data_IF_512475251417
#
_entry.id   IF_512475251417
#
_cell.length_a   1.000
_cell.length_b   1.000
_cell.length_c   1.000
_cell.angle_alpha   90.00
_cell.angle_beta   90.00
_cell.angle_gamma   90.00
#
_symmetry.space_group_name_H-M   'P 1'
#
loop_
_entity.id
_entity.type
_entity.pdbx_description
1 polymer ?
#
# COMPACT_ATOMS: atom_id res chain seq x y z
N UNK A 1 -18.71 8.48 -0.82
CA UNK A 1 -18.23 9.39 -0.07
C UNK A 1 -17.72 10.38 -0.84
N UNK A 2 -16.41 9.94 -1.67
CA UNK A 2 -15.62 10.46 -2.59
C UNK A 2 -16.14 11.82 -3.71
N UNK A 3 -17.16 11.00 -3.88
CA UNK A 3 -18.00 12.05 -5.34
C UNK A 3 -18.91 13.35 -4.48
N UNK A 4 -19.42 12.94 -3.09
CA UNK A 4 -19.41 14.47 -2.62
C UNK A 4 -18.20 15.70 -2.39
N UNK A 5 -17.29 15.40 -3.20
CA UNK A 5 -15.98 16.29 -2.31
C UNK A 5 -15.71 16.27 -1.21
N UNK A 6 -16.46 16.05 -0.54
CA UNK A 6 -16.44 16.49 0.92
C UNK A 6 -15.51 16.05 1.75
N UNK A 7 -14.84 14.71 1.54
CA UNK A 7 -13.86 13.95 2.25
C UNK A 7 -12.28 14.25 1.42
N UNK A 8 -11.53 14.75 3.19
CA UNK A 8 -9.88 14.47 2.63
C UNK A 8 -9.49 13.09 1.90
N UNK A 9 -8.46 13.45 0.99
CA UNK A 9 -7.67 11.97 0.83
C UNK A 9 -6.45 11.89 2.22
N UNK A 10 -6.13 10.76 2.08
CA UNK A 10 -4.89 10.28 2.96
C UNK A 10 -5.54 9.48 4.34
N UNK A 11 -4.10 8.97 4.90
CA UNK A 11 -4.41 7.55 5.53
C UNK A 11 -5.47 8.26 6.45
N UNK A 12 -6.28 7.39 7.49
CA UNK A 12 -7.91 7.51 8.31
C UNK A 12 -9.01 9.16 7.94
N UNK A 13 -8.57 9.29 6.35
CA UNK A 13 -9.60 10.12 6.11
C UNK A 13 -11.20 9.05 6.28
N UNK A 14 -11.03 7.80 5.78
CA UNK A 14 -12.10 6.96 5.80
C UNK A 14 -11.35 6.05 6.78
N UNK A 15 -12.43 5.16 7.35
CA UNK A 15 -12.46 3.97 8.25
C UNK A 15 -13.37 2.98 7.44
N UNK A 16 -12.93 2.00 7.19
CA UNK A 16 -13.59 0.93 7.06
C UNK A 16 -13.57 -0.37 8.08
N UNK A 17 -14.52 -0.62 9.24
CA UNK A 17 -14.56 -1.87 9.75
C UNK A 17 -14.84 -3.02 9.35
N UNK A 18 -14.81 -3.91 9.02
CA UNK A 18 -15.62 -5.32 7.59
C UNK A 18 -15.56 -6.32 8.91
N UNK A 19 -16.69 -6.59 8.46
CA UNK A 19 -17.42 -7.85 9.59
C UNK A 19 -17.78 -9.12 8.47
N UNK A 20 -16.86 -9.85 9.01
CA UNK A 20 -16.46 -11.45 8.45
C UNK A 20 -16.96 -12.35 9.09
N UNK A 21 -18.21 -13.38 8.50
CA UNK A 21 -18.75 -14.30 9.24
C UNK A 21 -18.96 -15.63 8.14
N UNK A 22 -18.69 -16.84 8.37
CA UNK A 22 -19.06 -17.90 7.07
C UNK A 22 -20.26 -18.72 8.45
N UNK A 23 -20.95 -19.33 7.19
CA UNK A 23 -22.45 -20.31 7.69
C UNK A 23 -22.18 -20.94 8.41
N UNK A 24 -20.75 -21.78 8.48
CA UNK A 24 -20.27 -22.77 9.75
C UNK A 24 -19.88 -22.21 11.07
N UNK A 25 -19.71 -21.17 11.19
CA UNK A 25 -19.26 -20.23 12.04
C UNK A 25 -19.80 -20.31 12.84
N UNK A 26 -21.18 -21.03 13.71
CA UNK A 26 -22.45 -20.65 14.34
C UNK A 26 -22.52 -19.41 15.05
N UNK A 27 -22.68 -18.18 13.75
CA UNK A 27 -22.69 -16.80 14.48
C UNK A 27 -21.93 -16.08 14.49
N UNK A 28 -20.47 -16.61 14.69
CA UNK A 28 -19.59 -16.05 15.01
C UNK A 28 -19.13 -14.74 14.11
N UNK A 29 -18.97 -13.91 14.42
CA UNK A 29 -18.49 -12.70 13.09
C UNK A 29 -16.89 -12.13 13.50
N UNK A 30 -16.04 -12.08 12.57
CA UNK A 30 -15.35 -11.22 13.14
C UNK A 30 -14.74 -10.00 12.46
N UNK A 31 -14.72 -8.78 13.49
CA UNK A 31 -14.67 -7.38 13.11
C UNK A 31 -12.69 -6.82 12.73
N UNK A 32 -12.73 -7.03 11.04
CA UNK A 32 -11.28 -6.75 10.81
C UNK A 32 -11.43 -4.87 10.16
N UNK A 33 -10.60 -4.65 11.20
CA UNK A 33 -9.93 -3.09 10.84
C UNK A 33 -8.78 -2.75 10.07
N UNK A 34 -8.72 -1.41 9.58
CA UNK A 34 -7.52 -1.00 8.96
C UNK A 34 -7.69 -1.19 7.24
N UNK A 35 -8.53 -1.66 6.77
CA UNK A 35 -9.48 -1.66 5.39
C UNK A 35 -9.03 -0.57 5.04
N UNK A 36 -7.99 -0.01 4.34
CA UNK A 36 -8.09 1.57 3.94
C UNK A 36 -8.12 1.72 2.77
N UNK A 37 -8.56 0.93 1.57
CA UNK A 37 -8.72 0.82 0.08
C UNK A 37 -9.55 -0.54 -0.25
N UNK A 38 -10.36 0.11 -1.44
CA UNK A 38 -11.43 -0.81 -1.96
C UNK A 38 -10.76 -2.56 -2.70
N UNK A 39 -9.61 -2.38 -2.89
CA UNK A 39 -9.09 -3.42 -3.67
C UNK A 39 -8.29 -4.12 -2.40
N UNK A 40 -7.91 -3.95 -1.44
CA UNK A 40 -8.08 -4.79 -0.39
C UNK A 40 -9.08 -5.39 -0.06
N UNK A 41 -10.26 -5.25 -0.09
CA UNK A 41 -11.63 -5.74 0.44
C UNK A 41 -11.85 -7.35 0.28
N UNK A 42 -11.49 -7.53 -0.95
CA UNK A 42 -11.99 -9.01 -1.76
C UNK A 42 -11.10 -9.96 -1.09
N UNK A 43 -9.33 -9.29 -1.25
CA UNK A 43 -8.57 -10.65 -0.37
C UNK A 43 -9.06 -10.37 0.95
N UNK A 44 -8.52 -9.44 1.61
CA UNK A 44 -9.33 -10.07 2.95
C UNK A 44 -10.61 -10.10 3.45
N UNK A 45 -11.62 -9.97 3.16
CA UNK A 45 -12.59 -10.85 3.37
C UNK A 45 -12.37 -12.45 2.66
N UNK A 46 -11.30 -12.62 1.50
CA UNK A 46 -11.55 -14.14 1.35
C UNK A 46 -10.14 -14.75 2.29
N UNK A 47 -9.13 -14.29 2.47
CA UNK A 47 -8.28 -14.51 4.13
C UNK A 47 -8.94 -14.61 5.10
N UNK A 48 -9.66 -13.85 5.46
CA UNK A 48 -10.73 -14.41 7.08
C UNK A 48 -11.22 -15.26 6.80
N UNK A 49 -12.06 -15.10 5.70
CA UNK A 49 -13.16 -16.56 5.42
C UNK A 49 -12.53 -17.81 5.45
N UNK A 50 -11.51 -17.66 4.61
CA UNK A 50 -10.37 -19.39 4.43
C UNK A 50 -9.91 -19.35 6.06
N UNK A 51 -9.39 -18.24 6.95
CA UNK A 51 -8.84 -18.71 8.45
C UNK A 51 -10.04 -18.97 9.57
N UNK A 52 -11.30 -18.85 9.17
CA UNK A 52 -12.23 -19.16 9.74
C UNK A 52 -13.04 -20.59 9.80
N UNK A 53 -12.95 -20.82 8.34
CA UNK A 53 -13.04 -22.26 7.62
C UNK A 53 -11.65 -23.15 8.28
N UNK A 54 -10.64 -22.92 7.86
CA UNK A 54 -9.79 -23.30 8.42
C UNK A 54 -8.96 -23.79 10.32
N UNK A 55 -9.66 -22.87 10.55
CA UNK A 55 -9.85 -22.99 12.14
C UNK A 55 -10.76 -24.22 12.48
N UNK A 56 -12.26 -24.43 11.90
CA UNK A 56 -13.16 -25.16 12.36
C UNK A 56 -12.39 -26.57 11.52
N UNK A 57 -11.66 -27.31 11.25
CA UNK A 57 -10.61 -27.77 10.51
C UNK A 57 -9.71 -27.99 11.54
N UNK A 58 -9.01 -27.68 12.17
CA UNK A 58 -8.20 -27.50 13.24
C UNK A 58 -8.89 -28.12 14.34
N UNK A 59 -10.13 -27.29 15.00
CA UNK A 59 -10.71 -27.44 16.19
C UNK A 59 -11.44 -29.23 15.66
N UNK A 60 -11.65 -29.82 14.64
CA UNK A 60 -12.17 -30.73 14.52
C UNK A 60 -10.80 -32.20 14.70
N UNK A 61 -9.36 -31.65 14.54
CA UNK A 61 -8.31 -32.30 14.40
C UNK A 61 -7.88 -32.43 16.21
N UNK A 62 -7.89 -31.56 17.06
CA UNK A 62 -7.52 -31.10 18.54
C UNK A 62 -8.71 -31.91 19.13
N UNK A 63 -10.39 -31.70 19.05
CA UNK A 63 -11.34 -32.88 19.38
C UNK A 63 -10.96 -34.60 19.34
N UNK A 64 -10.61 -34.97 18.31
CA UNK A 64 -9.82 -36.24 17.71
C UNK A 64 -8.91 -36.84 18.73
N UNK A 65 -8.66 -35.68 18.86
CA UNK A 65 -7.16 -35.72 19.91
C UNK A 65 -7.14 -36.68 21.58
N UNK A 66 -8.51 -36.17 22.03
CA UNK A 66 -8.67 -35.94 23.40
C UNK A 66 -7.93 -35.42 24.45
N UNK A 67 -7.61 -34.02 23.87
CA UNK A 67 -6.23 -33.18 24.57
C UNK A 67 -6.89 -32.24 25.23
N UNK A 68 -6.26 -32.53 27.16
CA UNK A 68 -6.53 -31.93 27.88
C UNK A 68 -4.86 -31.47 28.67
N UNK A 69 -5.28 -30.28 29.11
CA UNK A 69 -3.95 -29.44 29.23
C UNK A 69 -3.95 -29.93 31.45
N UNK A 70 -2.01 -29.90 31.70
CA UNK A 70 -2.23 -29.94 32.73
C UNK A 70 -1.27 -28.95 33.21
N UNK A 71 -0.59 -28.87 34.80
CA UNK A 71 0.49 -27.69 34.96
C UNK A 71 1.83 -28.52 34.95
N UNK A 72 1.43 -29.69 34.97
CA UNK A 72 3.19 -30.20 34.95
C UNK A 72 3.66 -30.53 33.36
N UNK A 73 2.55 -29.83 32.50
CA UNK A 73 2.81 -29.55 30.93
C UNK A 73 3.57 -28.36 30.67
N UNK A 74 4.23 -27.55 31.75
CA UNK A 74 4.68 -26.60 31.45
C UNK A 74 6.15 -26.53 32.42
N UNK A 75 7.08 -26.43 31.67
CA UNK A 75 8.76 -26.92 32.56
C UNK A 75 9.88 -25.28 31.86
N UNK A 76 10.76 -25.08 32.73
CA UNK A 76 11.48 -23.92 32.80
C UNK A 76 12.79 -24.81 32.32
N UNK A 77 13.38 -24.35 30.49
CA UNK A 77 14.54 -25.03 29.77
C UNK A 77 15.25 -23.92 29.92
N UNK A 78 15.23 -22.94 30.20
CA UNK A 78 16.32 -22.18 30.28
C UNK A 78 17.84 -22.44 30.59
N UNK A 79 17.95 -23.33 31.24
CA UNK A 79 19.35 -23.62 31.60
C UNK A 79 19.68 -24.77 30.43
N UNK A 80 18.91 -25.23 29.93
CA UNK A 80 18.78 -26.53 28.83
C UNK A 80 19.48 -25.74 27.64
N UNK A 81 18.58 -24.82 27.54
CA UNK A 81 18.73 -23.59 25.95
C UNK A 81 19.82 -23.04 26.42
N UNK A 82 20.60 -22.76 27.47
CA UNK A 82 21.83 -21.71 27.45
C UNK A 82 22.95 -21.67 26.75
N UNK A 83 23.38 -23.16 25.81
CA UNK A 83 24.52 -23.57 24.82
C UNK A 83 24.05 -23.26 23.67
N UNK A 84 22.62 -23.28 23.32
CA UNK A 84 21.81 -23.28 22.36
C UNK A 84 21.95 -22.00 21.19
N UNK A 85 22.18 -22.60 19.87
CA UNK A 85 22.92 -21.62 18.84
C UNK A 85 22.10 -20.84 18.75
N UNK A 86 20.70 -20.81 18.99
CA UNK A 86 19.49 -19.76 18.44
C UNK A 86 19.83 -18.76 18.68
N UNK A 87 19.77 -17.48 17.64
CA UNK A 87 19.89 -16.29 18.48
C UNK A 87 19.22 -15.70 18.75
N UNK A 88 17.72 -16.06 18.63
CA UNK A 88 16.77 -15.65 19.25
C UNK A 88 16.59 -16.01 20.81
N UNK A 89 16.86 -17.23 21.05
CA UNK A 89 17.10 -17.76 22.79
C UNK A 89 18.32 -16.92 23.15
N UNK A 90 19.49 -16.89 22.66
CA UNK A 90 20.45 -15.88 23.61
C UNK A 90 20.44 -14.79 23.36
N UNK A 91 19.20 -13.87 22.71
CA UNK A 91 19.05 -12.82 23.11
C UNK A 91 18.20 -12.79 24.29
N UNK A 92 17.30 -13.84 24.42
CA UNK A 92 16.10 -13.63 25.53
C UNK A 92 17.06 -13.93 26.35
N UNK A 93 17.71 -15.05 26.82
CA UNK A 93 18.58 -14.78 27.74
C UNK A 93 19.65 -13.71 28.33
N UNK A 94 19.64 -13.24 27.37
CA UNK A 94 20.79 -12.34 28.02
C UNK A 94 19.80 -11.29 28.18
N UNK A 95 18.68 -11.07 28.07
CA UNK A 95 17.48 -9.96 28.61
C UNK A 95 16.55 -10.30 29.82
N UNK A 96 17.41 -11.18 30.48
CA UNK A 96 16.79 -12.11 31.60
C UNK A 96 15.71 -12.57 31.58
N UNK A 97 14.98 -13.04 30.48
CA UNK A 97 13.95 -13.35 30.19
C UNK A 97 14.15 -15.08 30.65
N UNK A 98 13.02 -15.98 30.48
CA UNK A 98 12.98 -17.67 30.96
C UNK A 98 12.65 -18.54 29.42
N UNK A 99 13.45 -19.27 29.26
CA UNK A 99 12.66 -19.66 27.89
C UNK A 99 11.93 -21.33 28.62
N UNK A 100 10.83 -20.93 28.21
CA UNK A 100 9.32 -22.12 28.80
C UNK A 100 9.39 -22.73 27.34
N UNK A 101 9.09 -24.07 28.02
CA UNK A 101 8.71 -25.58 27.17
C UNK A 101 7.48 -25.80 27.54
N UNK A 102 5.88 -25.89 27.06
CA UNK A 102 4.55 -26.07 27.39
C UNK A 102 4.44 -27.49 26.16
N UNK A 103 4.44 -28.39 26.74
CA UNK A 103 3.91 -29.74 26.10
C UNK A 103 2.45 -29.79 26.06
N UNK A 104 2.18 -31.01 24.50
CA UNK A 104 0.69 -31.26 24.24
C UNK A 104 0.51 -32.73 23.89
N UNK A 105 0.04 -32.89 25.22
CA UNK A 105 -0.54 -34.44 24.49
C UNK A 105 -0.72 -35.14 23.60
N UNK A 106 -0.54 -35.84 22.50
CA UNK A 106 -0.93 -35.98 21.70
C UNK A 106 -1.21 -35.23 20.29
N UNK A 107 -0.70 -33.87 20.60
CA UNK A 107 -1.09 -32.93 19.47
C UNK A 107 0.23 -32.85 18.54
N UNK A 108 1.19 -33.97 18.33
CA UNK A 108 2.05 -34.23 17.10
C UNK A 108 1.19 -33.76 15.50
N UNK A 109 1.70 -32.56 14.94
CA UNK A 109 1.64 -32.32 13.92
C UNK A 109 -0.03 -31.05 13.86
N UNK A 110 -0.26 -30.45 14.92
CA UNK A 110 -1.56 -30.07 14.62
C UNK A 110 -0.96 -28.40 14.63
N UNK A 111 -0.12 -27.94 15.13
CA UNK A 111 0.48 -27.11 15.16
C UNK A 111 1.09 -26.37 13.47
N UNK A 112 1.49 -27.38 13.40
CA UNK A 112 2.28 -26.93 11.45
C UNK A 112 1.11 -27.75 10.42
N UNK A 113 -0.26 -28.39 11.05
CA UNK A 113 -1.17 -28.43 10.14
C UNK A 113 -1.63 -27.20 9.12
N UNK A 114 -1.75 -27.17 7.84
CA UNK A 114 -2.03 -26.08 6.79
C UNK A 114 -3.23 -26.04 6.28
N UNK A 115 -4.38 -26.00 6.81
CA UNK A 115 -5.80 -26.11 6.02
C UNK A 115 -5.78 -25.15 4.60
N UNK A 116 -5.39 -24.23 4.43
CA UNK A 116 -4.99 -22.89 3.81
C UNK A 116 -3.42 -22.98 3.67
N UNK A 117 -2.89 -22.16 2.96
CA UNK A 117 -1.87 -21.20 2.78
C UNK A 117 -1.54 -20.17 4.08
N UNK A 118 -0.62 -20.03 4.58
CA UNK A 118 -0.71 -19.34 5.71
C UNK A 118 -1.22 -19.26 6.82
N UNK A 119 -2.08 -20.43 6.96
CA UNK A 119 -3.14 -20.53 8.11
C UNK A 119 -3.08 -21.49 8.85
N UNK A 120 -2.42 -21.03 10.34
CA UNK A 120 -2.32 -22.90 11.12
C UNK A 120 -2.06 -22.25 12.36
N UNK A 121 -2.71 -23.29 13.20
CA UNK A 121 -2.51 -23.28 14.88
C UNK A 121 -1.50 -22.51 15.45
N UNK A 122 0.18 -23.05 14.66
CA UNK A 122 0.89 -22.35 15.43
C UNK A 122 1.05 -20.21 14.42
N UNK A 123 0.91 -20.14 13.89
CA UNK A 123 0.34 -18.66 13.39
C UNK A 123 -0.46 -17.90 14.70
N UNK A 124 -1.66 -18.56 14.77
CA UNK A 124 -2.67 -17.92 15.48
C UNK A 124 -1.99 -17.98 17.08
N UNK A 125 -1.31 -18.72 17.73
CA UNK A 125 -0.67 -18.32 18.85
C UNK A 125 0.32 -17.85 19.15
N UNK A 126 1.07 -17.52 17.82
CA UNK A 126 2.52 -16.67 17.23
C UNK A 126 1.82 -15.01 17.45
N UNK A 127 0.90 -15.19 16.98
CA UNK A 127 -0.14 -13.53 17.16
C UNK A 127 -0.64 -13.24 18.13
N UNK A 128 -1.40 -14.04 18.96
CA UNK A 128 -1.62 -13.86 20.11
C UNK A 128 -0.80 -13.69 21.35
N UNK A 129 0.92 -14.18 21.25
CA UNK A 129 1.68 -13.90 22.19
C UNK A 129 2.12 -12.57 21.71
N UNK A 130 2.40 -12.20 20.50
CA UNK A 130 3.17 -10.82 20.16
C UNK A 130 2.40 -9.74 20.82
N UNK A 131 0.53 -9.59 20.80
CA UNK A 131 -0.44 -8.71 21.60
C UNK A 131 0.25 -8.42 23.34
N UNK A 132 0.82 -9.93 23.88
CA UNK A 132 1.40 -9.65 25.24
C UNK A 132 3.16 -9.36 25.11
N UNK A 133 3.29 -9.03 24.20
CA UNK A 133 4.75 -7.92 24.38
C UNK A 133 5.63 -9.02 24.01
N UNK A 134 5.72 -10.45 23.71
CA UNK A 134 6.05 -11.76 23.28
C UNK A 134 6.61 -11.80 21.61
N UNK A 135 7.81 -11.67 21.38
CA UNK A 135 8.29 -11.96 19.93
C UNK A 135 7.71 -13.42 18.98
N UNK A 136 7.18 -14.32 19.95
CA UNK A 136 6.48 -15.54 19.13
C UNK A 136 6.79 -16.90 19.81
N UNK A 137 6.63 -17.54 19.02
CA UNK A 137 6.68 -19.47 19.54
C UNK A 137 7.00 -19.98 18.53
N UNK A 138 7.80 -20.94 19.06
CA UNK A 138 8.41 -22.27 17.94
C UNK A 138 7.64 -23.01 18.45
N UNK A 139 7.43 -24.03 17.42
CA UNK A 139 6.25 -25.27 17.64
C UNK A 139 6.73 -26.52 17.16
N UNK A 140 6.95 -27.60 17.73
CA UNK A 140 7.57 -29.06 17.72
C UNK A 140 7.43 -29.34 15.96
N UNK A 141 6.31 -28.81 14.80
CA UNK A 141 5.98 -28.80 13.96
C UNK A 141 7.07 -28.58 12.96
N UNK A 142 7.77 -27.43 13.23
CA UNK A 142 8.58 -26.80 12.36
C UNK A 142 10.49 -26.75 12.95
N UNK A 143 10.28 -27.16 13.89
CA UNK A 143 11.94 -27.81 14.07
C UNK A 143 12.19 -29.04 13.70
N UNK A 144 13.50 -29.38 13.64
CA UNK A 144 14.52 -28.25 14.00
C UNK A 144 14.62 -27.20 12.97
N UNK A 145 14.93 -26.12 13.22
CA UNK A 145 15.32 -24.86 12.64
C UNK A 145 15.52 -23.39 13.87
N UNK A 146 15.68 -22.14 13.00
CA UNK A 146 16.23 -20.80 14.03
C UNK A 146 17.05 -21.03 14.81
N UNK A 147 17.87 -21.87 14.47
CA UNK A 147 19.29 -22.83 15.24
C UNK A 147 19.41 -23.13 16.58
N UNK A 148 17.99 -23.81 16.54
CA UNK A 148 17.80 -24.93 17.56
C UNK A 148 18.22 -26.20 16.68
N UNK A 149 19.07 -26.79 17.04
CA UNK A 149 19.58 -28.15 16.14
C UNK A 149 18.89 -29.59 17.44
N UNK A 150 18.86 -30.34 16.28
CA UNK A 150 18.04 -32.04 17.06
C UNK A 150 18.79 -32.51 18.15
N UNK A 151 19.71 -32.46 18.84
CA UNK A 151 20.20 -32.62 19.89
C UNK A 151 19.77 -32.04 21.13
N UNK A 152 19.46 -30.89 20.58
CA UNK A 152 18.91 -29.42 21.82
C UNK A 152 17.76 -30.01 22.30
N UNK A 153 16.88 -30.85 20.85
CA UNK A 153 15.55 -31.17 20.62
C UNK A 153 15.76 -32.76 21.31
N UNK A 154 16.33 -33.91 20.98
CA UNK A 154 16.83 -34.53 22.01
C UNK A 154 16.60 -34.92 23.36
N UNK A 155 17.28 -33.63 24.00
CA UNK A 155 17.55 -33.30 25.11
C UNK A 155 15.97 -32.77 26.07
N UNK A 156 15.65 -31.61 25.10
CA UNK A 156 14.33 -31.13 25.56
C UNK A 156 13.27 -32.11 25.53
N UNK A 157 13.03 -33.60 24.83
CA UNK A 157 12.53 -34.30 24.66
C UNK A 157 12.89 -35.39 26.09
N UNK A 158 13.40 -35.42 26.62
CA UNK A 158 14.00 -36.16 27.57
C UNK A 158 13.80 -35.64 28.58
N UNK A 159 14.17 -34.21 28.90
CA UNK A 159 13.45 -32.96 30.07
C UNK A 159 12.53 -32.81 30.07
N UNK A 160 11.23 -32.63 29.60
CA UNK A 160 10.19 -32.62 29.80
C UNK A 160 9.08 -33.78 29.37
N UNK A 161 9.84 -35.46 28.66
CA UNK A 161 9.33 -36.73 28.99
C UNK A 161 8.16 -36.11 27.83
N UNK A 162 8.55 -35.95 26.64
CA UNK A 162 7.60 -35.35 25.33
C UNK A 162 7.68 -36.90 24.49
N UNK A 163 6.24 -37.35 24.14
CA UNK A 163 6.89 -38.91 23.30
C UNK A 163 6.65 -38.60 21.75
N UNK A 164 6.17 -39.07 21.09
CA UNK A 164 6.91 -38.84 19.60
C UNK A 164 5.11 -38.25 19.09
N UNK A 165 4.09 -38.94 19.89
CA UNK A 165 2.85 -38.02 19.81
C UNK A 165 2.36 -37.17 20.08
N UNK A 166 3.43 -36.35 20.80
CA UNK A 166 3.10 -35.06 21.59
C UNK A 166 3.99 -34.03 20.61
N UNK A 167 3.10 -32.79 20.45
CA UNK A 167 3.64 -31.48 20.30
C UNK A 167 4.19 -30.83 21.28
N UNK A 168 5.17 -29.84 21.18
CA UNK A 168 5.92 -28.67 22.32
C UNK A 168 5.72 -27.30 21.31
N UNK A 169 5.49 -26.07 22.64
CA UNK A 169 5.72 -25.11 22.16
C UNK A 169 7.10 -24.22 23.40
N UNK A 170 7.95 -23.64 22.45
CA UNK A 170 9.24 -22.75 22.99
C UNK A 170 8.98 -21.61 23.13
N UNK A 171 8.80 -20.86 24.07
CA UNK A 171 8.46 -19.18 24.48
C UNK A 171 9.71 -18.67 25.59
N UNK A 172 10.19 -17.62 25.01
CA UNK A 172 10.72 -16.66 25.59
C UNK A 172 9.67 -15.48 26.25
N UNK A 173 10.22 -15.75 27.73
CA UNK A 173 9.23 -14.55 28.39
C UNK A 173 9.95 -13.94 30.11
N UNK A 174 9.48 -12.62 30.01
CA UNK A 174 9.58 -12.01 31.46
C UNK A 174 8.95 -13.04 32.29
N UNK A 175 9.73 -13.46 33.79
CA UNK A 175 9.33 -14.60 34.59
C UNK A 175 8.22 -13.96 35.07
N UNK A 176 7.63 -12.58 35.13
CA UNK A 176 6.35 -12.40 35.97
C UNK A 176 4.92 -12.42 35.05
N UNK A 177 5.12 -12.72 33.61
CA UNK A 177 4.61 -12.76 32.57
C UNK A 177 4.30 -14.37 31.95
N UNK A 178 4.88 -15.10 32.32
CA UNK A 178 4.93 -16.31 32.33
C UNK A 178 3.50 -17.31 32.28
N UNK A 179 2.92 -17.12 33.51
CA UNK A 179 2.16 -18.21 33.92
C UNK A 179 0.93 -16.97 33.37
N UNK A 180 0.74 -16.04 32.93
CA UNK A 180 -0.19 -15.44 32.01
C UNK A 180 -0.54 -16.06 30.47
N UNK A 181 0.93 -15.50 29.95
CA UNK A 181 0.96 -16.11 28.69
C UNK A 181 0.80 -17.44 28.45
N UNK A 182 1.24 -18.25 29.02
CA UNK A 182 0.76 -19.82 29.03
C UNK A 182 -0.63 -20.62 29.18
N UNK A 183 -1.35 -19.20 30.29
CA UNK A 183 -2.27 -19.36 30.10
C UNK A 183 -3.71 -18.94 29.20
N UNK A 184 -3.13 -17.74 28.89
CA UNK A 184 -3.59 -17.52 27.01
C UNK A 184 -3.31 -18.08 26.19
N UNK A 185 -2.46 -19.07 25.86
CA UNK A 185 -2.29 -19.77 24.60
C UNK A 185 -3.41 -21.13 24.69
N UNK A 186 -3.05 -21.70 26.38
CA UNK A 186 -3.83 -22.88 26.56
C UNK A 186 -5.70 -22.61 26.38
N UNK A 187 -5.94 -21.21 27.14
CA UNK A 187 -7.23 -20.75 26.65
C UNK A 187 -7.99 -20.60 25.38
N UNK A 188 -6.79 -20.27 24.43
CA UNK A 188 -6.99 -20.03 22.84
C UNK A 188 -7.18 -21.53 22.27
N UNK A 189 -5.94 -22.05 23.15
CA UNK A 189 -6.31 -23.63 22.06
C UNK A 189 -7.56 -24.67 22.78
N UNK A 190 -7.87 -24.08 24.01
CA UNK A 190 -9.42 -24.73 24.19
C UNK A 190 -10.38 -23.71 23.52
N UNK A 191 -10.57 -23.15 23.12
CA UNK A 191 -11.71 -22.39 22.53
C UNK A 191 -11.97 -22.75 21.44
N UNK A 192 -10.33 -22.73 20.80
CA UNK A 192 -10.45 -23.22 19.48
C UNK A 192 -11.07 -25.06 19.14
N UNK A 193 -10.49 -25.70 20.13
CA UNK A 193 -11.21 -27.28 20.26
C UNK A 193 -12.13 -26.81 20.58
N UNK A 194 -13.33 -26.64 21.16
CA UNK A 194 -14.28 -26.16 21.80
C UNK A 194 -15.76 -25.19 21.20
N UNK A 195 -15.31 -24.59 20.71
CA UNK A 195 -15.89 -23.60 19.78
C UNK A 195 -15.46 -23.20 18.22
N UNK A 196 -14.45 -23.57 17.96
CA UNK A 196 -13.66 -23.30 16.74
C UNK A 196 -13.06 -22.16 16.20
N UNK A 197 -13.73 -20.83 16.29
CA UNK A 197 -13.54 -19.75 15.66
C UNK A 197 -13.36 -19.03 16.89
N UNK A 198 -12.57 -18.17 17.40
CA UNK A 198 -11.94 -17.05 18.25
C UNK A 198 -12.58 -15.93 17.74
N UNK A 199 -14.02 -15.25 18.91
CA UNK A 199 -13.90 -13.75 18.98
C UNK A 199 -13.30 -12.94 18.99
N UNK A 200 -12.51 -12.58 17.76
CA UNK A 200 -11.46 -11.24 17.60
C UNK A 200 -12.07 -9.72 16.89
N UNK A 201 -11.36 -9.30 17.36
CA UNK A 201 -11.18 -7.75 16.17
C UNK A 201 -9.75 -7.88 15.63
N UNK A 202 -9.48 -8.04 14.43
CA UNK A 202 -8.03 -8.70 13.78
C UNK A 202 -7.87 -7.19 12.87
N UNK A 203 -6.76 -6.89 12.31
CA UNK A 203 -6.00 -5.54 11.70
C UNK A 203 -5.59 -5.88 10.11
N UNK A 204 -6.22 -5.93 9.21
CA UNK A 204 -5.74 -6.01 7.99
C UNK A 204 -4.39 -5.66 7.23
N UNK A 205 -3.72 -6.40 6.84
CA UNK A 205 -2.59 -6.27 5.91
C UNK A 205 -2.54 -5.56 4.97
N UNK A 206 -1.47 -5.17 4.55
CA UNK A 206 -1.17 -4.68 2.89
C UNK A 206 -1.07 -5.47 1.97
N UNK A 207 -1.38 -6.65 2.23
CA UNK A 207 -1.29 -8.35 1.24
C UNK A 207 -2.35 -8.60 1.34
N UNK A 208 -3.36 -7.75 2.38
CA UNK A 208 -5.01 -8.48 2.39
C UNK A 208 -5.36 -9.73 3.58
N UNK A 209 -4.16 -10.10 4.40
CA UNK A 209 -3.89 -10.94 5.26
C UNK A 209 -4.68 -10.84 6.50
N UNK A 210 -5.22 -11.15 7.56
CA UNK A 210 -5.56 -10.61 8.86
C UNK A 210 -4.74 -11.28 9.94
N UNK A 211 -4.50 -9.68 11.11
CA UNK A 211 -3.82 -10.54 12.49
C UNK A 211 -4.17 -9.68 13.42
N UNK A 212 -3.98 -10.84 14.52
CA UNK A 212 -4.62 -10.75 15.77
C UNK A 212 -4.54 -9.20 16.37
N UNK A 213 -5.70 -8.35 16.73
CA UNK A 213 -5.63 -7.29 17.10
C UNK A 213 -5.96 -7.27 18.93
N UNK A 214 -6.81 -7.77 19.31
CA UNK A 214 -7.51 -7.82 20.42
C UNK A 214 -8.78 -8.91 20.10
N UNK A 215 -9.01 -8.93 21.78
CA UNK A 215 -9.93 -9.93 22.01
C UNK A 215 -11.40 -8.92 21.72
N UNK A 216 -12.45 -9.39 21.08
CA UNK A 216 -13.59 -8.47 20.66
C UNK A 216 -14.51 -8.03 21.69
N UNK A 217 -14.47 -6.68 22.28
CA UNK A 217 -15.16 -6.32 23.27
C UNK A 217 -16.63 -7.24 23.16
N UNK A 218 -16.99 -7.02 24.50
CA UNK A 218 -18.29 -7.96 24.89
C UNK A 218 -19.69 -6.67 24.81
N UNK A 219 -20.52 -7.17 24.70
CA UNK A 219 -21.78 -6.28 24.83
C UNK A 219 -21.84 -4.70 25.84
N UNK A 220 -20.88 -5.07 27.22
CA UNK A 220 -20.74 -4.28 28.26
C UNK A 220 -20.05 -3.05 27.77
N UNK A 221 -19.76 -2.76 26.05
CA UNK A 221 -18.82 -1.50 25.79
C UNK A 221 -19.97 -0.87 24.69
N UNK A 222 -21.02 -1.20 24.59
CA UNK A 222 -21.99 -0.86 23.90
C UNK A 222 -22.87 -0.50 24.66
N UNK A 223 -22.89 0.58 25.34
CA UNK A 223 -23.89 1.44 26.22
C UNK A 223 -24.51 2.32 25.14
N UNK A 224 -25.64 2.87 25.34
CA UNK A 224 -26.73 3.95 24.81
C UNK A 224 -25.69 4.89 25.04
N UNK A 225 -25.36 6.07 23.83
CA UNK A 225 -24.75 7.39 24.09
C UNK A 225 -25.84 8.60 25.03
N UNK A 226 -25.34 8.94 26.38
CA UNK A 226 -26.15 10.29 27.47
C UNK A 226 -25.89 11.05 26.89
N UNK A 227 -24.48 11.48 26.06
CA UNK A 227 -23.82 13.18 26.28
C UNK A 227 -24.54 13.99 25.71
N UNK A 228 -24.79 12.76 24.17
CA UNK A 228 -25.45 13.57 23.23
C UNK A 228 -26.90 13.42 23.02
N UNK A 229 -27.24 14.48 22.82
CA UNK A 229 -29.15 14.47 22.71
C UNK A 229 -29.51 14.01 21.26
N UNK A 230 -30.65 12.97 21.42
CA UNK A 230 -31.23 12.81 20.03
C UNK A 230 -31.18 13.44 18.60
N UNK A 231 -30.70 13.38 17.71
CA UNK A 231 -30.52 14.41 16.91
C UNK A 231 -32.49 13.75 15.81
N UNK A 232 -32.92 14.77 15.92
CA UNK A 232 -34.09 14.34 15.22
C UNK A 232 -33.95 15.28 13.45
N UNK A 233 -34.11 14.59 12.59
CA UNK A 233 -33.99 14.75 11.03
C UNK A 233 -35.59 15.28 10.85
N UNK A 234 -35.85 16.71 10.30
CA UNK A 234 -36.65 17.18 10.05
C UNK A 234 -37.23 16.69 8.57
N UNK A 235 -38.60 16.76 7.68
CA UNK A 235 -38.66 16.47 6.85
C UNK A 235 -37.88 17.20 5.53
N UNK A 236 -37.73 18.97 6.32
CA UNK A 236 -36.98 20.34 5.50
C UNK A 236 -35.65 20.26 5.48
N UNK A 237 -34.39 19.19 6.34
CA UNK A 237 -33.61 19.13 6.39
C UNK A 237 -33.32 18.10 5.20
N UNK A 238 -33.98 16.92 5.11
CA UNK A 238 -34.11 15.28 3.98
C UNK A 238 -34.29 15.92 2.77
N UNK A 239 -35.32 16.87 2.74
CA UNK A 239 -35.21 17.29 1.42
C UNK A 239 -34.58 18.46 0.91
N UNK A 240 -33.87 19.23 1.93
CA UNK A 240 -32.42 19.70 1.03
C UNK A 240 -31.40 18.44 1.16
N UNK A 241 -31.41 17.58 1.36
CA UNK A 241 -30.36 16.39 1.69
C UNK A 241 -30.49 15.96 0.18
N UNK A 242 -31.59 15.20 -0.13
CA UNK A 242 -32.37 14.68 -1.27
C UNK A 242 -32.00 15.87 -2.57
N UNK A 243 -32.12 17.26 -1.77
CA UNK A 243 -31.58 18.14 -3.27
C UNK A 243 -29.86 18.14 -3.77
N UNK A 244 -29.08 18.08 -2.60
CA UNK A 244 -27.87 17.66 -2.70
C UNK A 244 -27.00 16.42 -2.48
N UNK A 245 -27.69 15.41 -2.95
CA UNK A 245 -27.21 14.20 -3.11
C UNK A 245 -26.23 14.36 -4.77
N UNK A 246 -25.35 13.62 -4.02
CA UNK A 246 -24.39 13.78 -5.31
C UNK A 246 -24.40 12.83 -6.50
N UNK A 247 -24.32 12.77 -7.79
CA UNK A 247 -24.36 11.83 -8.74
C UNK A 247 -23.54 10.49 -8.66
N UNK A 248 -23.62 9.43 -8.86
CA UNK A 248 -23.53 8.18 -8.65
C UNK A 248 -21.90 8.35 -9.32
N UNK A 249 -20.89 7.86 -8.56
CA UNK A 249 -19.41 7.52 -9.12
C UNK A 249 -19.27 7.56 -10.69
N UNK A 250 -20.34 6.26 -10.88
CA UNK A 250 -20.16 6.37 -12.71
C UNK A 250 -20.26 7.12 -13.34
N UNK A 251 -21.94 8.42 -13.11
CA UNK A 251 -22.23 9.16 -13.83
C UNK A 251 -21.30 10.72 -13.54
N UNK A 252 -20.58 10.47 -12.52
CA UNK A 252 -19.47 11.96 -12.54
C UNK A 252 -18.38 11.82 -13.27
N UNK A 253 -17.59 10.76 -13.19
CA UNK A 253 -16.77 10.04 -14.34
C UNK A 253 -17.57 10.39 -16.10
N UNK A 254 -18.75 9.79 -16.70
CA UNK A 254 -19.08 10.29 -17.47
C UNK A 254 -19.35 12.05 -18.08
N UNK A 255 -19.91 12.56 -16.83
CA UNK A 255 -20.10 13.69 -16.63
C UNK A 255 -18.36 14.53 -17.67
N UNK A 256 -17.64 14.05 -16.69
CA UNK A 256 -15.84 14.13 -16.78
C UNK A 256 -15.50 13.88 -17.92
N UNK A 257 -15.84 12.61 -18.57
CA UNK A 257 -15.77 12.30 -19.96
C UNK A 257 -16.11 12.96 -20.80
N UNK A 258 -17.17 13.56 -20.77
CA UNK A 258 -18.37 14.37 -21.81
C UNK A 258 -17.84 15.61 -21.90
N UNK A 259 -18.20 16.10 -20.75
CA UNK A 259 -17.81 17.73 -20.73
C UNK A 259 -16.10 18.66 -21.51
N UNK A 260 -15.34 17.06 -21.08
CA UNK A 260 -13.84 18.10 -21.36
C UNK A 260 -13.46 16.75 -22.13
N UNK A 261 -14.03 16.28 -23.05
CA UNK A 261 -13.86 14.59 -23.83
C UNK A 261 -12.62 13.99 -23.87
N UNK A 262 -12.17 13.81 -22.92
CA UNK A 262 -11.09 13.00 -22.36
C UNK A 262 -11.57 11.81 -22.00
N UNK A 263 -10.62 10.44 -22.21
CA UNK A 263 -11.13 9.07 -22.29
C UNK A 263 -11.59 8.70 -21.23
N UNK A 264 -12.19 7.28 -21.04
CA UNK A 264 -12.81 6.69 -19.87
C UNK A 264 -11.54 6.48 -18.63
N UNK A 265 -10.52 6.13 -18.81
CA UNK A 265 -9.56 6.29 -18.06
C UNK A 265 -8.92 6.99 -16.74
N UNK A 266 -8.65 8.09 -17.99
CA UNK A 266 -8.24 9.05 -17.78
C UNK A 266 -9.66 10.37 -17.16
N UNK A 267 -10.83 10.41 -16.78
CA UNK A 267 -11.79 10.99 -16.51
C UNK A 267 -11.81 10.43 -15.08
N UNK A 268 -11.82 8.84 -14.72
CA UNK A 268 -11.81 7.96 -14.06
C UNK A 268 -10.19 8.88 -12.83
N UNK A 269 -9.53 8.76 -13.06
CA UNK A 269 -8.36 8.99 -12.83
C UNK A 269 -8.26 10.49 -12.10
N UNK A 270 -8.51 11.27 -12.99
CA UNK A 270 -8.74 12.80 -12.70
C UNK A 270 -9.93 12.87 -11.52
N UNK A 271 -11.11 12.42 -11.73
CA UNK A 271 -11.78 12.44 -10.71
C UNK A 271 -11.71 12.13 -9.47
N UNK A 272 -10.88 10.83 -9.32
CA UNK A 272 -10.29 10.01 -8.25
C UNK A 272 -8.97 11.11 -7.35
N UNK A 273 -8.43 11.45 -8.08
CA UNK A 273 -7.16 11.92 -7.75
C UNK A 273 -7.57 13.71 -7.24
N UNK A 274 -6.57 14.00 -6.03
CA UNK A 274 -6.47 15.49 -5.23
C UNK A 274 -6.57 16.43 -6.26
N UNK A 275 -6.26 16.28 -7.55
CA UNK A 275 -5.95 17.84 -8.35
C UNK A 275 -7.64 17.93 -9.30
N UNK A 276 -8.20 17.21 -9.08
CA UNK A 276 -9.99 17.71 -9.78
C UNK A 276 -10.37 18.93 -9.55
N UNK A 277 -10.33 19.66 -8.60
CA UNK A 277 -10.22 20.93 -8.34
C UNK A 277 -9.41 21.86 -9.13
N UNK A 278 -8.29 21.54 -8.79
CA UNK A 278 -7.15 22.07 -9.92
C UNK A 278 -7.28 22.17 -11.08
N UNK A 279 -7.56 20.78 -11.90
CA UNK A 279 -7.84 20.76 -13.41
C UNK A 279 -9.25 21.45 -13.66
N UNK A 280 -10.25 21.52 -12.90
CA UNK A 280 -11.23 22.20 -13.34
C UNK A 280 -11.04 23.88 -13.27
N UNK A 281 -10.36 24.47 -12.14
CA UNK A 281 -10.00 25.66 -12.45
C UNK A 281 -8.73 26.33 -13.46
N UNK A 282 -8.12 25.46 -13.73
CA UNK A 282 -6.49 25.63 -15.03
C UNK A 282 -7.50 25.14 -16.07
N UNK A 283 -8.45 24.41 -16.73
CA UNK A 283 -9.18 24.11 -17.43
C UNK A 283 -10.08 25.64 -17.87
N UNK A 284 -10.78 26.07 -16.84
CA UNK A 284 -11.63 27.64 -17.04
C UNK A 284 -11.04 28.49 -17.62
N UNK A 285 -9.65 28.78 -17.20
CA UNK A 285 -8.73 30.03 -16.88
C UNK A 285 -7.71 30.00 -18.07
N UNK A 286 -7.85 28.63 -18.55
CA UNK A 286 -6.21 28.63 -19.34
C UNK A 286 -6.60 28.18 -20.49
N UNK A 287 -6.88 28.42 -21.66
CA UNK A 287 -6.78 27.56 -23.48
C UNK A 287 -6.17 26.65 -23.54
N UNK A 288 -5.84 25.42 -22.81
CA UNK A 288 -5.21 24.36 -23.20
C UNK A 288 -5.75 22.74 -23.34
N UNK A 289 -5.15 21.84 -23.93
CA UNK A 289 -5.85 20.47 -23.89
C UNK A 289 -6.48 20.02 -22.58
N UNK A 290 -7.64 19.43 -22.40
CA UNK A 290 -8.15 19.08 -20.78
C UNK A 290 -7.32 17.76 -20.52
N UNK A 291 -6.89 16.78 -21.94
CA UNK A 291 -6.35 15.73 -21.79
C UNK A 291 -5.25 16.06 -21.40
N UNK A 292 -4.40 17.01 -21.84
CA UNK A 292 -3.08 16.72 -21.64
C UNK A 292 -2.91 17.88 -20.09
N UNK A 293 -3.43 18.69 -19.33
CA UNK A 293 -3.49 18.56 -18.46
C UNK A 293 -3.75 17.84 -17.34
N UNK A 294 -4.83 16.95 -17.62
CA UNK A 294 -4.90 15.33 -17.23
C UNK A 294 -3.99 14.81 -17.07
N UNK A 295 -3.18 14.44 -17.37
CA UNK A 295 -2.17 13.56 -18.10
C UNK A 295 -1.39 13.79 -17.20
N UNK A 296 -0.44 15.31 -17.03
CA UNK A 296 0.35 15.83 -16.34
C UNK A 296 0.28 15.40 -14.96
N UNK A 297 -1.32 16.29 -14.61
CA UNK A 297 -1.92 15.93 -12.80
C UNK A 297 -1.57 14.37 -12.40
N UNK A 298 -1.76 13.55 -13.42
CA UNK A 298 -2.58 12.06 -12.94
C UNK A 298 -1.51 10.92 -13.28
N UNK A 299 -0.50 11.79 -14.77
CA UNK A 299 0.18 10.29 -15.16
C UNK A 299 1.70 10.75 -14.93
N UNK A 300 2.17 12.21 -15.06
CA UNK A 300 3.46 12.38 -14.89
C UNK A 300 3.66 12.68 -13.63
N UNK A 301 2.91 13.31 -12.83
CA UNK A 301 3.38 13.83 -11.68
C UNK A 301 3.68 12.34 -10.39
N UNK A 302 2.33 11.38 -10.59
CA UNK A 302 2.55 9.92 -10.18
C UNK A 302 3.69 8.84 -10.69
N UNK A 303 4.06 9.04 -12.04
CA UNK A 303 5.38 8.95 -12.42
C UNK A 303 6.31 9.49 -11.68
N UNK A 304 6.62 10.19 -11.39
CA UNK A 304 7.64 11.38 -10.43
C UNK A 304 7.60 10.68 -9.21
N UNK A 305 6.65 11.01 -8.35
CA UNK A 305 6.09 9.64 -6.98
C UNK A 305 6.95 8.79 -7.11
N UNK A 306 6.16 7.57 -7.95
CA UNK A 306 7.50 6.54 -8.19
C UNK A 306 9.08 6.20 -8.12
N UNK A 307 9.11 7.01 -8.87
CA UNK A 307 10.95 7.59 -8.95
C UNK A 307 11.45 7.87 -7.58
N UNK A 308 10.39 7.93 -6.69
CA UNK A 308 10.51 8.77 -5.39
C UNK A 308 11.01 10.27 -4.64
N UNK A 309 10.33 10.68 -5.95
CA UNK A 309 10.05 12.66 -5.83
C UNK A 309 9.18 12.56 -4.98
N UNK A 310 9.33 13.75 -4.01
CA UNK A 310 8.11 14.07 -3.03
C UNK A 310 7.06 15.24 -3.90
N UNK A 311 5.77 14.70 -3.99
CA UNK A 311 4.76 15.58 -5.00
C UNK A 311 3.99 16.22 -3.32
N UNK A 312 4.77 16.27 -2.56
CA UNK A 312 4.24 17.21 -1.47
C UNK A 312 4.49 18.46 -1.62
N UNK A 313 5.64 18.99 -1.92
CA UNK A 313 6.36 19.87 -2.31
C UNK A 313 5.67 21.21 -3.44
N UNK A 314 5.12 20.21 -4.33
CA UNK A 314 4.07 20.60 -5.10
C UNK A 314 2.86 21.41 -4.81
N UNK A 315 2.97 22.77 -4.61
CA UNK A 315 1.66 23.46 -4.37
C UNK A 315 1.01 23.73 -5.25
N UNK A 316 -0.64 23.88 -5.15
CA UNK A 316 -1.65 24.18 -6.36
C UNK A 316 -1.52 25.20 -7.14
N UNK A 317 -0.78 26.29 -6.73
CA UNK A 317 -0.38 27.76 -7.17
C UNK A 317 0.59 27.49 -7.77
N UNK A 318 1.35 26.86 -7.99
CA UNK A 318 2.33 26.32 -8.57
C UNK A 318 2.57 25.63 -10.00
N UNK A 319 1.64 24.74 -9.63
CA UNK A 319 1.31 24.20 -10.85
C UNK A 319 0.15 25.01 -11.93
N UNK A 320 -0.39 25.70 -11.26
CA UNK A 320 -1.71 26.84 -12.14
C UNK A 320 -0.71 27.79 -12.63
N UNK A 321 0.76 28.26 -11.91
CA UNK A 321 1.58 28.95 -12.45
C UNK A 321 2.12 28.80 -13.86
N UNK A 322 2.59 27.21 -13.84
CA UNK A 322 3.27 26.12 -14.70
C UNK A 322 2.55 26.28 -16.40
N UNK A 323 1.43 26.26 -15.90
CA UNK A 323 0.12 26.15 -17.04
C UNK A 323 0.07 27.75 -17.43
N UNK A 324 -0.05 28.60 -16.75
CA UNK A 324 -0.18 30.37 -17.17
C UNK A 324 1.14 30.42 -18.28
N UNK A 325 2.52 30.27 -17.49
CA UNK A 325 3.28 30.19 -18.50
C UNK A 325 3.43 29.37 -19.88
N UNK A 326 3.03 27.95 -19.67
CA UNK A 326 3.00 27.22 -20.93
C UNK A 326 2.22 28.15 -22.17
N UNK A 327 1.09 28.70 -21.52
CA UNK A 327 -0.12 29.44 -22.36
C UNK A 327 0.43 30.50 -23.22
N UNK A 328 1.42 31.13 -22.28
CA UNK A 328 2.15 32.38 -22.84
C UNK A 328 3.52 32.32 -24.08
N UNK A 329 3.47 30.97 -23.83
CA UNK A 329 4.38 30.41 -24.43
C UNK A 329 6.41 31.07 -24.35
N UNK A 330 5.80 30.78 -22.83
CA UNK A 330 7.10 31.37 -21.73
C UNK A 330 8.27 30.14 -21.71
N UNK A 331 7.52 28.73 -21.98
CA UNK A 331 7.74 27.54 -21.41
C UNK A 331 7.44 26.55 -23.00
N UNK A 332 8.16 25.14 -22.86
CA UNK A 332 7.53 24.36 -23.94
C UNK A 332 7.16 23.16 -22.82
N UNK A 333 6.26 21.91 -23.61
CA UNK A 333 5.67 21.29 -23.03
C UNK A 333 6.65 20.22 -22.66
N UNK A 334 7.96 20.15 -23.29
CA UNK A 334 8.58 19.60 -22.77
C UNK A 334 9.70 20.00 -21.82
N UNK A 335 9.30 21.29 -21.05
CA UNK A 335 10.32 21.62 -20.00
C UNK A 335 9.43 21.28 -18.93
N UNK A 336 8.13 20.96 -18.86
CA UNK A 336 7.12 20.73 -17.58
C UNK A 336 7.81 19.58 -17.05
N UNK A 337 8.03 18.05 -17.10
CA UNK A 337 8.99 17.25 -16.52
C UNK A 337 10.11 18.01 -15.71
N UNK A 338 11.00 18.09 -16.86
CA UNK A 338 11.88 18.89 -15.73
C UNK A 338 11.57 20.09 -14.81
N UNK A 339 10.84 20.84 -14.85
CA UNK A 339 10.32 21.96 -13.94
C UNK A 339 10.31 20.89 -12.39
N UNK A 340 8.76 20.10 -13.14
CA UNK A 340 8.54 18.97 -12.00
C UNK A 340 8.84 18.64 -11.18
N UNK A 341 10.41 17.94 -11.69
CA UNK A 341 11.53 17.24 -11.04
C UNK A 341 12.24 17.97 -10.37
N UNK A 342 12.65 19.15 -10.20
CA UNK A 342 13.44 20.25 -9.97
C UNK A 342 12.68 21.20 -8.32
N UNK A 343 11.34 20.47 -8.20
CA UNK A 343 10.21 21.01 -7.36
C UNK A 343 10.42 20.29 -6.64
N UNK A 344 9.90 18.22 -6.96
CA UNK A 344 9.70 17.49 -6.26
C UNK A 344 11.26 17.35 -5.74
N UNK A 345 11.66 17.25 -6.24
CA UNK A 345 13.00 16.56 -5.32
C UNK A 345 13.85 17.91 -4.32
N UNK A 346 13.22 18.92 -4.52
CA UNK A 346 13.14 20.15 -3.20
C UNK A 346 14.62 21.03 -3.79
N UNK A 347 15.11 21.18 -4.70
CA UNK A 347 16.37 21.96 -5.30
C UNK A 347 15.22 23.16 -5.69
N UNK A 348 14.14 23.57 -5.93
CA UNK A 348 13.86 24.59 -6.04
C UNK A 348 12.09 24.47 -5.58
N UNK A 349 11.96 26.02 -4.86
CA UNK A 349 10.45 25.98 -4.28
C UNK A 349 9.01 26.66 -5.26
N UNK A 350 9.61 27.01 -6.37
CA UNK A 350 8.83 27.76 -7.16
C UNK A 350 9.19 27.51 -8.89
N UNK A 351 7.88 27.41 -9.65
CA UNK A 351 8.71 26.93 -10.76
C UNK A 351 9.27 28.47 -11.42
N UNK A 352 9.22 29.75 -11.52
CA UNK A 352 10.08 30.87 -11.25
C UNK A 352 11.89 30.19 -11.23
N UNK A 353 11.90 29.74 -10.01
CA UNK A 353 13.43 29.39 -9.29
C UNK A 353 13.38 28.31 -10.61
N UNK A 354 12.71 27.14 -10.28
CA UNK A 354 12.90 25.91 -11.28
C UNK A 354 13.74 26.10 -12.47
N UNK A 355 12.83 26.95 -13.42
CA UNK A 355 13.49 27.43 -14.74
C UNK A 355 14.56 28.47 -14.72
N UNK A 356 15.24 29.59 -13.44
CA UNK A 356 16.17 29.89 -13.35
C UNK A 356 17.46 28.70 -13.08
N UNK A 357 17.45 27.77 -12.06
CA UNK A 357 18.12 26.57 -12.18
C UNK A 357 18.34 25.82 -13.16
N UNK A 358 17.47 25.62 -13.67
CA UNK A 358 17.58 24.54 -15.09
C UNK A 358 17.93 25.09 -16.34
N UNK A 359 17.87 26.65 -16.80
CA UNK A 359 18.10 27.41 -17.49
C UNK A 359 17.49 26.84 -18.95
N UNK A 360 16.03 26.95 -18.75
CA UNK A 360 15.38 26.52 -19.29
C UNK A 360 14.43 28.17 -19.88
N UNK A 361 15.50 28.72 -20.20
CA UNK A 361 15.10 30.10 -21.32
C UNK A 361 14.55 29.68 -22.11
N UNK A 362 12.81 30.06 -23.40
CA UNK A 362 12.81 29.93 -24.48
C UNK A 362 13.66 30.65 -24.91
N UNK A 363 14.44 29.74 -25.87
CA UNK A 363 15.09 30.73 -27.33
C UNK A 363 14.84 31.29 -28.04
N UNK A 364 15.07 32.55 -28.13
CA UNK A 364 14.24 33.83 -28.87
C UNK A 364 14.17 32.74 -30.28
N UNK A 365 13.26 33.03 -31.38
CA UNK A 365 13.19 32.30 -32.74
C UNK A 365 14.25 32.53 -33.44
N UNK A 366 14.78 33.65 -33.67
CA UNK A 366 16.29 33.85 -33.90
C UNK A 366 17.41 33.20 -33.44
N UNK A 367 17.27 32.94 -32.78
CA UNK A 367 18.58 32.38 -32.06
C UNK A 367 18.71 30.81 -32.06
N UNK A 368 17.03 29.73 -32.25
CA UNK A 368 16.82 28.64 -32.71
C UNK A 368 17.22 28.35 -33.71
N UNK A 369 16.57 29.33 -34.72
CA UNK A 369 16.95 29.29 -36.47
C UNK A 369 18.05 28.96 -36.71
N UNK A 370 19.14 29.86 -36.03
CA UNK A 370 20.55 29.80 -36.13
C UNK A 370 21.21 28.23 -35.92
N UNK A 371 20.78 27.72 -34.52
CA UNK A 371 20.86 26.30 -34.16
C UNK A 371 20.82 25.25 -35.13
N UNK A 372 19.31 25.69 -35.53
CA UNK A 372 18.81 24.46 -36.66
C UNK A 372 19.71 24.42 -37.78
N UNK A 373 20.14 25.88 -38.23
CA UNK A 373 20.92 26.09 -39.35
C UNK A 373 22.04 25.31 -39.41
N UNK A 374 22.87 25.62 -37.86
CA UNK A 374 24.05 25.17 -38.23
C UNK A 374 23.83 23.32 -37.43
N UNK A 375 23.08 23.19 -37.28
CA UNK A 375 22.70 21.39 -37.24
C UNK A 375 22.56 20.69 -38.59
N UNK A 376 21.77 21.50 -39.43
CA UNK A 376 21.26 20.99 -40.67
C UNK A 376 22.64 21.19 -41.36
N UNK A 377 23.20 22.06 -41.47
CA UNK A 377 24.80 22.24 -42.09
C UNK A 377 25.65 21.26 -41.35
N UNK A 378 26.48 21.17 -40.18
CA UNK A 378 27.08 19.86 -40.06
C UNK A 378 26.36 18.52 -40.35
N UNK A 379 25.06 18.37 -40.73
CA UNK A 379 24.87 16.82 -40.94
C UNK A 379 24.12 16.78 -42.60
N UNK A 380 24.85 17.62 -43.50
CA UNK A 380 24.06 17.96 -44.85
C UNK A 380 24.50 16.35 -45.73
N UNK A 381 25.12 15.31 -45.18
CA UNK A 381 25.54 14.08 -45.51
C UNK A 381 23.84 13.38 -45.22
N UNK A 382 23.24 13.48 -44.53
CA UNK A 382 22.18 12.55 -44.23
C UNK A 382 21.56 13.36 -44.84
N UNK A 383 21.17 14.46 -45.35
CA UNK A 383 20.15 15.36 -45.85
C UNK A 383 20.27 14.90 -47.75
N UNK A 384 21.22 14.97 -48.10
CA UNK A 384 21.82 13.82 -49.68
C UNK A 384 21.52 12.76 -49.73
N UNK A 385 21.33 11.95 -48.69
CA UNK A 385 21.31 10.23 -48.56
C UNK A 385 19.94 10.05 -48.25
N UNK A 386 18.86 11.02 -47.48
CA UNK A 386 17.55 10.61 -47.16
C UNK A 386 16.67 11.91 -47.53
N UNK A 387 17.08 12.76 -48.27
CA UNK A 387 16.27 13.75 -48.22
C UNK A 387 15.54 14.18 -47.60
N UNK A 388 13.88 14.29 -48.08
CA UNK A 388 12.73 14.74 -46.52
C UNK A 388 13.00 14.16 -45.56
N UNK A 389 13.63 12.65 -46.23
CA UNK A 389 13.21 11.55 -44.48
C UNK A 389 14.58 12.09 -43.66
N UNK A 390 15.27 12.78 -44.08
CA UNK A 390 16.25 12.90 -42.81
C UNK A 390 15.77 14.24 -41.31
N UNK A 391 14.37 14.25 -42.15
CA UNK A 391 14.00 14.92 -40.60
C UNK A 391 13.71 14.22 -39.25
N UNK A 392 13.67 12.77 -39.91
CA UNK A 392 13.58 12.18 -38.12
C UNK A 392 15.00 12.18 -37.50
N UNK A 393 16.15 11.81 -38.23
CA UNK A 393 17.35 11.75 -37.84
C UNK A 393 18.09 12.87 -36.68
N UNK A 394 17.78 13.91 -37.51
CA UNK A 394 17.67 15.37 -37.59
C UNK A 394 17.27 15.99 -35.98
N UNK A 395 15.80 15.19 -36.01
CA UNK A 395 15.19 15.92 -34.85
C UNK A 395 15.69 15.10 -33.83
N UNK A 396 15.93 14.03 -34.06
CA UNK A 396 16.84 13.73 -32.48
C UNK A 396 17.86 14.04 -32.26
N UNK A 397 18.65 14.47 -33.07
CA UNK A 397 19.79 15.28 -32.60
C UNK A 397 19.42 16.88 -32.39
N UNK A 398 18.90 17.40 -33.02
CA UNK A 398 18.31 18.63 -32.49
C UNK A 398 17.36 18.89 -30.78
N UNK A 399 16.60 17.46 -30.80
CA UNK A 399 16.01 17.20 -29.59
C UNK A 399 16.77 17.12 -28.15
N UNK A 400 18.06 16.29 -28.71
CA UNK A 400 19.06 16.23 -27.75
C UNK A 400 19.50 17.84 -26.77
N UNK A 401 19.71 18.55 -28.47
CA UNK A 401 20.77 19.87 -27.69
C UNK A 401 19.70 20.62 -27.15
N UNK A 402 18.50 20.68 -27.64
CA UNK A 402 17.12 21.88 -27.56
C UNK A 402 16.42 21.37 -26.78
N UNK A 403 16.06 20.27 -26.22
CA UNK A 403 15.50 19.40 -25.05
C UNK A 403 14.96 20.22 -23.60
N UNK A 404 13.70 20.81 -23.84
CA UNK A 404 13.00 21.60 -23.14
C UNK A 404 13.21 23.14 -23.28
N UNK A 405 14.31 23.25 -24.42
CA UNK A 405 14.42 24.87 -24.33
C UNK A 405 13.24 25.30 -26.18
N UNK A 406 12.81 24.85 -26.66
CA UNK A 406 12.02 25.13 -27.61
C UNK A 406 10.58 24.00 -27.92
N UNK A 407 9.58 24.36 -28.60
CA UNK A 407 8.01 23.41 -28.64
C UNK A 407 8.85 22.67 -29.71
N UNK A 408 8.69 21.08 -29.99
CA UNK A 408 8.36 19.90 -30.82
C UNK A 408 7.87 20.42 -32.35
N UNK A 409 7.18 21.68 -32.30
CA UNK A 409 6.48 21.31 -33.22
C UNK A 409 6.87 22.64 -33.90
N UNK A 410 7.92 24.07 -33.17
CA UNK A 410 8.25 24.61 -33.80
C UNK A 410 9.67 24.26 -34.60
N UNK A 411 10.46 23.60 -33.62
CA UNK A 411 11.63 22.77 -34.40
C UNK A 411 11.61 22.07 -35.37
N UNK A 412 10.15 21.27 -35.52
CA UNK A 412 9.96 20.26 -36.61
C UNK A 412 9.37 21.42 -37.66
N UNK A 413 9.15 22.62 -37.67
CA UNK A 413 8.34 23.66 -39.06
C UNK A 413 10.33 23.95 -39.34
N UNK A 414 10.53 24.50 -38.55
CA UNK A 414 11.81 24.70 -38.92
C UNK A 414 12.81 24.08 -39.77
N UNK A 415 12.96 22.87 -38.87
CA UNK A 415 14.22 21.42 -39.80
C UNK A 415 13.18 21.35 -40.89
N UNK A 416 11.96 21.34 -41.45
CA UNK A 416 11.69 21.28 -42.20
C UNK A 416 12.01 22.07 -43.56
N UNK A 417 11.76 23.99 -42.81
CA UNK A 417 11.94 24.82 -43.80
C UNK A 417 13.42 24.60 -44.04
N UNK A 418 14.45 24.69 -43.58
CA UNK A 418 15.98 24.24 -43.51
C UNK A 418 15.96 23.16 -44.71
N UNK A 419 15.69 22.30 -44.03
CA UNK A 419 15.95 20.61 -45.49
C UNK A 419 15.29 20.86 -46.43
N UNK A 420 14.08 21.65 -46.89
CA UNK A 420 13.71 21.72 -48.13
C UNK A 420 14.37 23.44 -49.04
N UNK A 421 15.57 24.27 -47.89
CA UNK A 421 16.08 25.01 -48.34
C UNK A 421 17.40 24.58 -49.17
N UNK A 422 17.85 23.55 -48.16
CA UNK A 422 19.32 22.96 -48.46
C UNK A 422 19.12 21.59 -50.12
N UNK A 423 18.04 21.74 -49.86
CA UNK A 423 17.50 20.59 -51.10
C UNK A 423 17.72 21.25 -52.32
N UNK A 424 17.27 22.48 -52.20
CA UNK A 424 17.13 23.38 -53.41
C UNK A 424 18.44 23.96 -54.02
N UNK A 425 19.50 23.78 -52.80
CA UNK A 425 20.54 23.97 -53.45
C UNK A 425 21.87 22.65 -53.56
N UNK A 426 21.17 21.78 -53.87
CA UNK A 426 21.87 20.28 -53.61
C UNK A 426 21.42 20.15 -55.31
#
# INVERSE_FOLDING_TARGET
LRSTKKVKRGLGSIRQDVNVSIKDGNGVVIEVKGVQQLDQLEKVVEYEAKRQHGLLQISKKIQEKNWEFTDEDKKDITELFSKCKSKIIQNAIKKNQRIIAVSFKKMAGIFGFLPYEGIRLGKEVAELVRFFGIGGVFHSDELPNYGIEESDLEELRKFVKIKENDAFLILASPEEKIHTIVNQIILRIEHIRDHGIPIDTRLATQTGETKFLRPRPGSARMYPETDIPPIIITKEELSEAEKNIPKSWDDSIKEIETKYKINPQLAEQIFDSRYIGLFENIIKKINTSPTFVASILCSLITNLERSGLDSNLLKNEEISKLFQLLEKGEISKESIEIILENIMSGKSKTVKEAIENTSIESINGIDLEKIIEEIVEKNESIIKNQKERAIGPLMGIVMKELRGKASGEMINSLLLKNIKKKLENI
#
